data_IF_837240653372
#
_entry.id   IF_837240653372
#
_cell.length_a   1.000
_cell.length_b   1.000
_cell.length_c   1.000
_cell.angle_alpha   90.00
_cell.angle_beta   90.00
_cell.angle_gamma   90.00
#
_symmetry.space_group_name_H-M   'P 1'
#
loop_
_entity.id
_entity.type
_entity.pdbx_description
1 polymer ?
#
# COMPACT_ATOMS: atom_id res chain seq x y z
N UNK A 1 14.11 -6.16 3.02
CA UNK A 1 12.82 -6.07 2.12
C UNK A 1 11.88 -5.26 2.02
N UNK A 2 11.32 -5.21 0.98
CA UNK A 2 10.41 -3.67 0.77
C UNK A 2 9.19 -4.87 -0.18
N UNK A 3 8.96 -5.54 0.48
CA UNK A 3 7.29 -6.23 -0.20
C UNK A 3 6.61 -6.35 1.15
N UNK A 4 5.19 -5.32 0.51
CA UNK A 4 4.19 -5.12 1.95
C UNK A 4 3.74 -6.65 2.35
N UNK A 5 3.54 -7.44 1.28
CA UNK A 5 3.45 -9.16 1.82
C UNK A 5 4.13 -10.01 2.93
N UNK A 6 5.36 -9.59 2.50
CA UNK A 6 6.08 -10.24 3.15
C UNK A 6 6.97 -9.71 4.46
N UNK A 7 6.88 -8.08 4.38
CA UNK A 7 7.60 -7.14 5.28
C UNK A 7 7.13 -7.51 6.75
N UNK A 8 8.23 -7.23 7.30
CA UNK A 8 7.41 -7.62 9.19
C UNK A 8 8.17 -6.86 10.06
N UNK A 9 8.80 -5.51 9.80
CA UNK A 9 9.35 -4.68 10.42
C UNK A 9 8.29 -3.22 10.63
N UNK A 10 8.17 -2.68 11.40
CA UNK A 10 7.26 -1.83 12.20
C UNK A 10 7.86 -0.48 11.03
N UNK A 11 8.87 0.22 11.25
CA UNK A 11 9.38 1.26 10.58
C UNK A 11 9.50 1.28 8.92
N UNK A 12 9.67 -0.19 8.71
CA UNK A 12 9.06 -0.54 7.12
C UNK A 12 7.61 0.08 6.54
N UNK A 13 6.71 0.39 7.27
CA UNK A 13 5.45 0.64 7.13
C UNK A 13 5.39 1.95 6.81
N UNK A 14 6.34 3.10 7.37
CA UNK A 14 6.22 4.09 6.91
C UNK A 14 7.18 4.37 5.77
N UNK A 15 7.94 3.45 5.01
CA UNK A 15 8.08 3.61 3.99
C UNK A 15 7.22 3.21 3.09
N UNK A 16 6.44 2.32 2.88
CA UNK A 16 5.44 1.62 2.49
C UNK A 16 4.07 2.95 2.21
N UNK A 17 3.68 3.17 3.22
CA UNK A 17 3.07 4.80 3.32
C UNK A 17 3.29 5.96 2.37
N UNK A 18 4.66 6.07 1.94
CA UNK A 18 4.96 6.93 1.28
C UNK A 18 5.40 6.62 -0.15
N UNK A 19 5.08 5.23 -0.34
CA UNK A 19 5.41 4.35 -1.72
C UNK A 19 4.08 3.90 -2.10
N UNK A 20 3.29 3.46 -1.34
CA UNK A 20 2.00 2.59 -2.39
C UNK A 20 0.76 3.41 -1.80
N UNK A 21 -0.32 3.37 -2.45
CA UNK A 21 -1.37 3.75 -2.01
C UNK A 21 -2.20 2.17 -1.40
N UNK A 22 -3.43 2.70 -0.73
CA UNK A 22 -4.31 1.66 -0.13
C UNK A 22 -5.38 1.72 -0.74
N UNK A 23 -6.46 0.82 -0.65
CA UNK A 23 -7.74 0.69 -0.99
C UNK A 23 -8.32 1.89 -0.47
N UNK A 24 -8.29 2.05 1.19
CA UNK A 24 -8.61 2.70 2.04
C UNK A 24 -7.87 3.37 3.06
N UNK A 25 -7.92 4.63 3.66
CA UNK A 25 -6.80 5.11 4.39
C UNK A 25 -7.34 5.63 5.60
N UNK A 26 -6.99 6.00 6.53
CA UNK A 26 -6.92 6.90 8.08
C UNK A 26 -6.63 7.94 8.34
N UNK A 27 -8.01 8.84 8.54
CA UNK A 27 -7.82 10.40 9.24
C UNK A 27 -6.84 10.50 10.13
N UNK A 28 -7.55 11.71 10.92
CA UNK A 28 -6.11 12.09 12.61
C UNK A 28 -7.54 11.41 12.93
N UNK A 29 -8.90 11.62 12.91
CA UNK A 29 -9.57 10.78 13.94
C UNK A 29 -9.55 9.54 13.91
N UNK A 30 -8.55 8.60 13.20
CA UNK A 30 -8.86 7.11 13.21
C UNK A 30 -9.88 6.74 12.15
N UNK A 31 -10.83 7.68 11.54
CA UNK A 31 -11.78 7.39 10.90
C UNK A 31 -11.42 6.79 9.67
N UNK A 32 -11.97 5.72 9.26
CA UNK A 32 -11.56 4.87 7.42
C UNK A 32 -11.95 6.08 6.20
N UNK A 33 -11.27 6.55 5.89
CA UNK A 33 -11.68 7.15 4.58
C UNK A 33 -11.05 7.01 3.24
N UNK A 34 -11.44 7.25 2.10
CA UNK A 34 -11.50 6.81 0.51
C UNK A 34 -9.85 6.92 0.29
N UNK A 35 -9.62 5.93 -0.16
CA UNK A 35 -7.97 5.81 -0.89
C UNK A 35 -8.56 6.01 -2.42
N UNK A 36 -7.58 4.54 -2.91
CA UNK A 36 -7.93 3.99 -4.41
C UNK A 36 -9.22 3.69 -4.06
N UNK A 37 -10.22 2.64 -3.45
CA UNK A 37 -11.26 2.47 -3.06
C UNK A 37 -12.20 4.36 -2.89
N UNK A 38 -13.09 5.06 -4.08
CA UNK A 38 -13.37 6.22 -3.43
C UNK A 38 -14.96 5.78 -2.46
N UNK A 39 -15.48 4.84 -2.63
CA UNK A 39 -16.21 4.38 -1.69
C UNK A 39 -16.89 2.80 -1.51
N UNK A 40 -17.59 2.50 -0.65
CA UNK A 40 -17.64 1.01 -0.51
C UNK A 40 -18.85 0.81 0.19
N UNK A 41 -19.41 -0.45 0.59
CA UNK A 41 -20.73 -0.52 0.59
C UNK A 41 -20.99 -2.12 1.56
N UNK A 42 -21.34 -2.84 2.32
CA UNK A 42 -21.58 -3.98 2.87
C UNK A 42 -23.14 -4.58 2.40
N UNK A 43 -23.40 -5.88 2.36
CA UNK A 43 -24.23 -6.47 2.03
C UNK A 43 -25.29 -6.45 3.44
N UNK A 44 -26.25 -6.68 3.13
CA UNK A 44 -27.53 -7.10 4.66
C UNK A 44 -26.56 -7.83 5.87
N UNK A 45 -25.91 -8.65 5.09
CA UNK A 45 -25.44 -10.03 5.68
C UNK A 45 -24.09 -10.19 6.45
N UNK A 46 -23.15 -9.00 5.79
CA UNK A 46 -22.42 -8.52 6.39
C UNK A 46 -20.90 -9.46 5.41
N UNK A 47 -21.13 -10.06 4.74
CA UNK A 47 -20.48 -11.15 3.69
C UNK A 47 -20.33 -10.26 2.34
N UNK A 48 -20.48 -9.72 2.05
CA UNK A 48 -19.82 -8.70 0.92
C UNK A 48 -19.66 -7.50 0.62
N UNK A 49 -18.21 -7.26 0.57
CA UNK A 49 -17.97 -5.68 0.36
C UNK A 49 -17.89 -5.34 -0.89
N UNK A 50 -18.68 -4.40 -1.23
CA UNK A 50 -18.64 -3.94 -2.73
C UNK A 50 -17.36 -2.61 -2.73
N UNK A 51 -16.75 -2.31 -3.21
CA UNK A 51 -15.88 -1.02 -3.23
C UNK A 51 -15.86 -0.32 -4.65
N UNK A 52 -16.40 0.47 -4.85
CA UNK A 52 -15.84 1.63 -6.52
C UNK A 52 -14.18 1.91 -6.40
N UNK A 53 -13.94 2.26 -7.05
CA UNK A 53 -12.49 2.31 -7.13
C UNK A 53 -12.47 3.89 -8.49
N UNK A 54 -10.79 3.91 -8.23
CA UNK A 54 -10.66 5.76 -8.05
C UNK A 54 -10.00 5.03 -10.11
N UNK A 55 -10.86 5.77 -10.68
CA UNK A 55 -10.50 6.18 -12.17
C UNK A 55 -8.90 6.41 -12.75
N UNK A 56 -8.13 6.55 -13.84
CA UNK A 56 -7.09 7.12 -14.43
C UNK A 56 -5.96 7.21 -13.34
N UNK A 57 -5.61 6.00 -12.39
CA UNK A 57 -4.40 5.83 -11.18
C UNK A 57 -3.46 4.72 -12.55
N UNK A 58 -2.37 5.33 -12.06
CA UNK A 58 -1.37 4.16 -12.75
C UNK A 58 -0.59 3.63 -11.53
N UNK A 59 -0.12 2.57 -11.69
CA UNK A 59 1.60 2.59 -11.19
C UNK A 59 2.57 2.91 -11.44
N UNK A 60 3.83 2.79 -10.65
CA UNK A 60 4.95 3.41 -10.62
C UNK A 60 5.55 3.23 -12.25
N UNK A 61 4.87 2.24 -12.58
CA UNK A 61 6.07 1.50 -14.08
C UNK A 61 4.97 1.91 -15.24
N UNK A 62 4.04 2.74 -15.03
CA UNK A 62 3.05 2.83 -15.83
C UNK A 62 1.64 1.94 -16.58
N UNK A 63 1.74 0.84 -15.59
CA UNK A 63 0.61 -0.30 -15.30
C UNK A 63 -0.56 0.49 -15.08
N UNK A 64 -1.92 0.29 -15.44
CA UNK A 64 -3.22 1.23 -15.24
C UNK A 64 -3.79 0.14 -13.56
N UNK A 65 -4.36 1.20 -12.97
CA UNK A 65 -5.00 0.59 -11.70
C UNK A 65 -6.41 0.06 -12.33
N UNK A 66 -6.80 -1.04 -11.84
CA UNK A 66 -8.19 -1.22 -12.06
C UNK A 66 -8.38 -2.78 -10.97
N UNK A 67 -10.02 -2.87 -11.14
CA UNK A 67 -10.24 -4.19 -10.31
C UNK A 67 -9.61 -5.88 -10.41
N UNK A 68 -8.56 -5.97 -11.42
CA UNK A 68 -8.21 -6.58 -11.82
C UNK A 68 -7.01 -6.85 -10.96
N UNK A 69 -6.23 -5.59 -10.90
CA UNK A 69 -5.22 -5.48 -10.05
C UNK A 69 -5.27 -5.45 -8.25
N UNK A 70 -6.66 -4.87 -8.22
CA UNK A 70 -6.90 -5.01 -7.16
C UNK A 70 -7.23 -6.78 -6.77
N UNK A 71 -7.66 -7.62 -7.12
CA UNK A 71 -7.99 -9.04 -7.34
C UNK A 71 -6.81 -9.63 -7.34
N UNK A 72 -5.63 -9.00 -8.17
CA UNK A 72 -4.34 -9.95 -8.08
C UNK A 72 -3.63 -9.50 -6.46
N UNK A 73 -3.70 -8.46 -6.08
CA UNK A 73 -2.63 -8.21 -4.81
C UNK A 73 -3.60 -8.84 -3.54
N UNK A 74 -4.78 -8.73 -3.68
CA UNK A 74 -5.54 -9.48 -2.70
C UNK A 74 -5.27 -11.28 -2.61
N UNK A 75 -5.67 -11.22 -3.80
CA UNK A 75 -5.05 -13.02 -4.00
C UNK A 75 -3.44 -13.34 -3.49
N UNK A 76 -2.24 -12.62 -4.02
CA UNK A 76 -1.17 -12.29 -4.13
C UNK A 76 -1.20 -12.63 -2.55
N UNK A 77 -1.75 -11.63 -1.57
CA UNK A 77 -1.90 -11.69 -0.22
C UNK A 77 -2.42 -12.93 0.55
N UNK A 78 -3.08 -13.44 -0.05
CA UNK A 78 -3.74 -14.82 0.71
C UNK A 78 -2.89 -16.00 0.23
N UNK A 79 -2.29 -16.03 -1.20
CA UNK A 79 -1.46 -16.81 -1.40
C UNK A 79 0.22 -17.17 -1.47
N UNK A 80 0.80 -16.10 -1.77
CA UNK A 80 1.97 -16.14 -1.26
C UNK A 80 2.99 -16.80 -0.18
N UNK A 81 3.75 -17.71 -0.64
CA UNK A 81 4.14 -18.23 0.61
C UNK A 81 5.15 -17.77 1.72
N UNK A 82 4.63 -17.29 2.74
CA UNK A 82 5.14 -16.51 3.91
C UNK A 82 4.55 -14.79 3.81
N UNK A 83 3.57 -14.91 3.06
CA UNK A 83 2.91 -13.58 3.26
C UNK A 83 2.31 -13.52 4.57
N UNK A 84 2.65 -12.04 5.32
CA UNK A 84 2.25 -11.94 6.99
C UNK A 84 1.21 -11.34 6.73
N UNK A 85 0.37 -11.00 5.64
CA UNK A 85 -0.45 -10.56 5.33
C UNK A 85 -2.18 -11.46 5.60
N UNK A 86 -1.93 -12.59 5.28
CA UNK A 86 -2.44 -13.78 4.94
C UNK A 86 -3.68 -13.93 6.05
N UNK A 87 -2.76 -13.72 7.27
CA UNK A 87 -3.81 -13.64 8.16
C UNK A 87 -5.03 -12.72 8.43
N UNK A 88 -4.41 -11.28 8.59
CA UNK A 88 -5.36 -10.24 8.26
C UNK A 88 -6.44 -10.65 7.75
N UNK A 89 -6.44 -10.86 6.40
CA UNK A 89 -7.35 -11.01 5.28
C UNK A 89 -7.95 -12.52 5.37
N UNK A 90 -7.95 -13.21 6.16
CA UNK A 90 -8.23 -14.72 5.82
C UNK A 90 -9.92 -14.95 6.16
N UNK A 91 -10.20 -14.09 6.21
CA UNK A 91 -11.71 -14.05 5.93
C UNK A 91 -12.15 -13.95 4.50
N UNK A 92 -11.24 -12.83 3.78
CA UNK A 92 -11.65 -12.82 2.39
C UNK A 92 -11.90 -14.54 1.93
N UNK A 93 -13.09 -15.33 1.20
CA UNK A 93 -13.18 -15.90 0.35
C UNK A 93 -12.65 -15.84 -1.50
N UNK A 94 -13.03 -15.34 -1.82
CA UNK A 94 -12.82 -14.62 -2.99
C UNK A 94 -12.91 -13.15 -3.54
N UNK A 95 -12.49 -13.00 -4.98
CA UNK A 95 -12.45 -11.40 -5.05
C UNK A 95 -12.63 -11.30 -6.20
N UNK A 96 -14.35 -10.82 -6.86
CA UNK A 96 -14.92 -10.70 -7.81
C UNK A 96 -14.69 -9.11 -8.71
N UNK A 97 -14.05 -9.41 -9.65
CA UNK A 97 -14.16 -8.27 -10.53
C UNK A 97 -15.23 -7.99 -11.40
N UNK A 98 -16.33 -7.36 -10.45
CA UNK A 98 -17.74 -6.73 -11.00
C UNK A 98 -17.93 -5.88 -12.15
N UNK A 99 -16.92 -5.47 -12.28
CA UNK A 99 -16.28 -4.31 -13.34
C UNK A 99 -15.08 -3.57 -13.56
N UNK A 100 -14.66 -2.70 -14.35
CA UNK A 100 -13.42 -2.45 -14.78
C UNK A 100 -12.82 -1.82 -13.23
N UNK A 101 -13.77 -0.91 -12.62
CA UNK A 101 -13.45 -0.30 -11.50
C UNK A 101 -14.61 -0.23 -10.49
N UNK A 102 -14.70 -1.91 -10.47
CA UNK A 102 -15.60 -2.00 -9.04
C UNK A 102 -15.32 -3.76 -8.99
N UNK A 103 -15.03 -3.62 -7.88
CA UNK A 103 -15.16 -4.87 -6.48
C UNK A 103 -15.32 -5.56 -5.63
N UNK A 104 -15.73 -7.00 -5.95
CA UNK A 104 -16.44 -7.59 -4.50
C UNK A 104 -16.05 -8.35 -3.72
N UNK A 105 -15.55 -8.02 -2.80
CA UNK A 105 -15.02 -9.30 -1.56
C UNK A 105 -16.15 -9.65 -1.24
N UNK A 106 -16.29 -11.07 -1.37
CA UNK A 106 -17.02 -12.63 -0.66
C UNK A 106 -16.29 -12.80 0.57
N UNK A 107 -16.78 -12.97 1.63
CA UNK A 107 -16.49 -13.39 2.94
C UNK A 107 -16.82 -14.60 3.19
N UNK A 108 -16.03 -15.55 4.12
CA UNK A 108 -16.86 -16.79 4.47
C UNK A 108 -17.20 -16.62 5.82
N UNK A 109 -16.87 -15.69 6.68
CA UNK A 109 -17.92 -14.88 7.49
C UNK A 109 -17.36 -13.40 7.97
N UNK A 110 -18.64 -12.59 8.52
CA UNK A 110 -18.97 -11.37 8.39
C UNK A 110 -17.04 -11.09 9.26
N UNK A 111 -17.12 -10.04 9.22
CA UNK A 111 -15.00 -9.08 9.48
C UNK A 111 -15.48 -7.57 9.59
N UNK A 112 -15.62 -7.52 10.79
CA UNK A 112 -15.34 -6.07 10.89
C UNK A 112 -14.39 -5.11 10.83
N UNK A 113 -13.50 -6.28 11.27
CA UNK A 113 -11.97 -5.68 11.05
C UNK A 113 -11.19 -5.36 10.05
N UNK A 114 -11.91 -5.97 8.91
CA UNK A 114 -11.23 -6.18 7.64
C UNK A 114 -11.43 -4.65 6.54
N UNK A 115 -12.03 -4.27 6.86
CA UNK A 115 -11.91 -2.35 6.44
C UNK A 115 -10.19 -1.73 7.29
N UNK A 116 -10.32 -2.27 8.06
CA UNK A 116 -9.11 -1.34 9.18
C UNK A 116 -7.63 -1.80 8.82
N UNK A 117 -8.13 -3.30 8.27
CA UNK A 117 -6.38 -4.10 8.15
C UNK A 117 -6.42 -3.10 6.34
N UNK A 118 -7.27 -3.19 5.61
CA UNK A 118 -7.34 -2.41 4.61
C UNK A 118 -6.58 -1.51 4.34
N UNK A 119 -6.46 -0.14 5.91
CA UNK A 119 -5.70 0.92 5.66
C UNK A 119 -4.25 0.81 5.65
N UNK A 120 -3.73 -0.89 6.03
CA UNK A 120 -1.78 -0.95 6.27
C UNK A 120 -1.78 -1.63 4.89
N UNK A 121 -0.78 -2.14 5.46
CA UNK A 121 -0.02 -3.41 4.10
C UNK A 121 -0.83 -4.38 3.34
N UNK A 122 -2.00 -4.40 3.73
CA UNK A 122 -2.73 -5.54 3.21
C UNK A 122 -3.65 -4.74 1.94
N UNK A 123 -4.17 -3.67 2.49
CA UNK A 123 -5.00 -2.84 1.57
C UNK A 123 -3.89 -2.18 0.64
N UNK A 124 -2.20 -2.16 0.17
CA UNK A 124 -1.36 -1.97 -0.09
C UNK A 124 -1.51 -2.35 -1.82
N UNK A 125 -1.72 -1.32 -2.58
CA UNK A 125 -1.61 -1.54 -4.10
C UNK A 125 -0.43 -1.74 -4.88
N UNK A 126 0.17 -2.78 -5.13
CA UNK A 126 1.46 -3.37 -5.95
C UNK A 126 0.90 -3.54 -7.64
N UNK A 127 1.79 -2.94 -8.53
CA UNK A 127 1.78 -3.66 -9.76
C UNK A 127 2.25 -5.05 -10.02
N UNK A 128 1.12 -5.63 -10.58
CA UNK A 128 0.92 -6.61 -11.00
C UNK A 128 1.88 -7.33 -11.39
N UNK A 129 2.49 -6.42 -12.56
CA UNK A 129 3.72 -7.22 -13.31
C UNK A 129 5.14 -7.43 -13.13
N UNK A 130 5.26 -6.16 -11.81
CA UNK A 130 6.54 -6.06 -11.18
C UNK A 130 6.36 -7.28 -9.92
N UNK A 131 5.31 -7.51 -9.26
CA UNK A 131 4.76 -7.92 -7.96
C UNK A 131 4.73 -9.87 -8.40
N UNK A 132 4.69 -9.95 -9.87
CA UNK A 132 5.41 -11.60 -10.14
C UNK A 132 6.88 -11.93 -10.67
N UNK A 133 7.44 -10.81 -10.37
CA UNK A 133 9.02 -10.72 -10.26
C UNK A 133 9.67 -11.48 -9.08
N UNK A 134 10.44 -12.39 -9.05
CA UNK A 134 11.19 -12.48 -7.95
C UNK A 134 12.29 -11.82 -7.37
N UNK A 135 12.40 -10.72 -7.66
CA UNK A 135 13.35 -9.41 -7.08
C UNK A 135 12.51 -8.27 -6.66
N UNK A 136 11.07 -8.48 -6.74
CA UNK A 136 10.41 -7.34 -6.52
C UNK A 136 10.49 -6.77 -4.94
N UNK A 137 11.02 -7.61 -3.89
CA UNK A 137 11.28 -7.09 -2.71
C UNK A 137 12.65 -6.23 -2.48
N UNK A 138 13.26 -6.42 -3.39
CA UNK A 138 14.57 -5.64 -4.39
C UNK A 138 14.05 -3.88 -4.91
N UNK A 139 13.12 -4.63 -5.71
CA UNK A 139 12.64 -3.07 -6.69
C UNK A 139 11.46 -3.23 -6.71
N UNK A 140 10.70 -2.76 -5.90
CA UNK A 140 9.07 -2.50 -5.37
C UNK A 140 8.57 -1.61 -6.13
N UNK A 141 7.57 -1.69 -6.95
CA UNK A 141 6.66 -0.62 -7.81
C UNK A 141 5.59 -1.04 -7.01
N UNK A 142 5.05 0.16 -6.63
CA UNK A 142 3.56 0.60 -5.83
C UNK A 142 2.65 1.79 -6.66
N UNK A 143 1.92 2.22 -6.11
CA UNK A 143 0.83 3.21 -6.59
C UNK A 143 0.86 4.47 -6.37
N UNK A 144 1.80 4.85 -5.34
CA UNK A 144 1.91 5.72 -4.18
C UNK A 144 2.75 6.89 -4.96
N UNK A 145 2.61 8.19 -4.35
CA UNK A 145 3.91 9.17 -4.90
C UNK A 145 4.80 9.49 -4.81
N UNK A 146 5.81 8.38 -4.19
CA UNK A 146 6.96 8.06 -4.45
C UNK A 146 7.40 6.79 -4.67
N UNK A 147 8.10 6.98 -5.71
CA UNK A 147 8.96 5.63 -5.91
C UNK A 147 9.70 5.70 -5.46
N UNK A 148 10.53 4.16 -6.06
CA UNK A 148 11.52 3.37 -4.91
C UNK A 148 12.14 4.04 -6.25
N UNK A 149 13.82 4.55 -5.41
CA UNK A 149 14.84 5.32 -6.14
C UNK A 149 16.31 4.22 -5.82
N UNK A 150 16.34 3.90 -4.92
CA UNK A 150 17.61 3.23 -4.08
C UNK A 150 17.60 2.86 -2.94
N UNK A 151 18.36 1.51 -1.99
CA UNK A 151 18.42 1.52 -0.67
C UNK A 151 19.84 0.95 -0.76
N UNK A 152 20.42 1.56 0.46
CA UNK A 152 21.58 1.16 0.36
C UNK A 152 21.57 0.36 2.17
N UNK A 153 21.77 -0.85 2.43
CA UNK A 153 21.52 -1.61 3.37
C UNK A 153 22.00 -0.86 4.41
N UNK A 154 21.16 -1.22 6.02
CA UNK A 154 21.64 0.04 7.02
C UNK A 154 21.98 1.19 7.26
N UNK A 155 21.76 1.94 5.58
CA UNK A 155 21.94 3.12 5.51
C UNK A 155 20.94 4.34 5.22
N UNK A 156 20.05 3.99 3.78
CA UNK A 156 19.42 5.21 3.63
C UNK A 156 18.22 4.03 2.71
N UNK A 157 17.46 4.95 2.51
CA UNK A 157 16.17 4.08 1.73
C UNK A 157 15.84 5.78 0.64
N UNK A 158 16.07 5.84 -0.30
CA UNK A 158 15.32 6.86 -1.55
C UNK A 158 14.37 6.55 -2.20
N UNK A 159 13.49 7.34 -1.74
CA UNK A 159 12.19 7.51 -3.09
C UNK A 159 12.09 9.31 -3.55
N UNK A 160 11.66 8.63 -4.98
CA UNK A 160 11.28 10.04 -5.47
C UNK A 160 10.28 10.51 -5.48
N UNK A 161 9.81 11.56 -6.34
CA UNK A 161 8.52 11.88 -6.45
C UNK A 161 7.83 11.17 -7.99
N UNK A 162 6.49 10.40 -7.75
CA UNK A 162 6.56 10.00 -9.04
C UNK A 162 5.51 11.05 -9.71
N UNK A 163 5.85 11.31 -10.48
CA UNK A 163 4.99 12.55 -11.58
C UNK A 163 3.56 12.83 -12.04
N UNK A 164 3.54 11.07 -12.47
CA UNK A 164 1.85 10.76 -12.78
C UNK A 164 1.50 10.60 -11.70
N UNK A 165 1.08 10.57 -10.43
CA UNK A 165 0.70 10.38 -9.39
C UNK A 165 -0.53 11.20 -9.69
N UNK A 166 -2.09 10.50 -9.30
CA UNK A 166 -3.03 11.11 -9.48
C UNK A 166 -3.32 12.39 -8.74
N UNK A 167 -2.62 12.43 -7.36
CA UNK A 167 -2.93 13.58 -6.10
C UNK A 167 -1.77 14.61 -6.21
N UNK A 168 -0.50 13.93 -7.60
CA UNK A 168 0.62 14.61 -7.20
C UNK A 168 0.81 16.16 -6.82
N UNK A 169 -0.64 17.32 -6.32
CA UNK A 169 -0.96 18.22 -6.17
C UNK A 169 -0.85 18.39 -4.67
N UNK A 170 -0.92 17.75 -4.06
CA UNK A 170 -0.84 16.92 -1.92
C UNK A 170 0.97 16.64 -2.59
N UNK A 171 1.72 16.20 -2.79
CA UNK A 171 3.01 15.91 -2.52
C UNK A 171 4.15 17.27 -3.19
N UNK A 172 4.51 17.90 -2.17
CA UNK A 172 5.45 18.73 -3.02
C UNK A 172 6.80 18.57 -3.06
N UNK A 173 7.51 17.65 -2.06
CA UNK A 173 8.85 16.98 -2.41
C UNK A 173 9.39 15.86 -3.57
N UNK A 174 10.24 16.96 -3.83
CA UNK A 174 11.35 15.91 -4.95
C UNK A 174 11.66 14.55 -4.41
N UNK A 175 12.05 14.31 -3.62
CA UNK A 175 12.75 13.25 -2.74
C UNK A 175 12.33 13.35 -1.14
N UNK A 176 12.42 11.97 -1.11
CA UNK A 176 12.30 11.57 0.73
C UNK A 176 13.21 10.60 0.97
N UNK A 177 13.79 11.15 1.98
CA UNK A 177 15.08 10.09 2.62
C UNK A 177 14.98 9.57 4.11
N UNK A 178 14.41 8.09 3.88
CA UNK A 178 14.57 7.27 4.73
C UNK A 178 15.95 6.96 5.61
N UNK A 179 16.54 7.43 6.68
CA UNK A 179 17.69 7.16 7.29
C UNK A 179 17.09 6.66 8.48
N UNK A 180 18.12 5.03 8.93
CA UNK A 180 17.69 4.37 10.10
C UNK A 180 18.79 4.67 10.88
N UNK A 181 18.49 5.91 11.82
CA UNK A 181 18.95 6.64 13.13
C UNK A 181 18.72 5.53 14.56
N UNK A 182 18.95 4.39 14.89
CA UNK A 182 18.55 3.99 16.27
C UNK A 182 19.50 4.69 16.99
N UNK A 183 19.96 5.33 17.26
CA UNK A 183 20.46 6.17 18.20
C UNK A 183 19.73 7.66 18.52
N UNK A 184 19.05 7.67 19.82
CA UNK A 184 18.11 9.01 19.94
C UNK A 184 18.87 9.96 19.78
N UNK A 185 19.69 10.02 20.83
CA UNK A 185 20.70 11.90 20.66
C UNK A 185 21.16 11.91 19.28
N UNK A 186 21.66 11.20 18.67
CA UNK A 186 21.79 11.49 17.19
C UNK A 186 20.85 12.01 16.19
N UNK A 187 19.76 11.40 16.30
CA UNK A 187 18.52 11.69 15.57
C UNK A 187 18.49 13.28 16.39
N UNK A 188 18.07 13.69 17.83
CA UNK A 188 18.29 15.03 17.91
C UNK A 188 19.02 15.58 17.47
N UNK A 189 20.56 15.69 17.77
CA UNK A 189 21.69 16.29 17.13
C UNK A 189 21.64 16.67 15.27
N UNK A 190 21.19 15.68 14.22
CA UNK A 190 20.85 15.78 13.36
C UNK A 190 19.76 16.90 13.31
N UNK A 191 18.31 16.79 14.10
CA UNK A 191 17.64 17.39 13.67
C UNK A 191 17.98 19.29 14.09
N UNK A 192 18.61 19.38 15.08
CA UNK A 192 18.83 20.57 15.81
C UNK A 192 20.02 21.28 14.62
N UNK A 193 20.78 20.81 13.92
CA UNK A 193 21.52 20.67 13.03
C UNK A 193 21.17 20.94 11.30
N UNK A 194 19.92 20.60 11.74
CA UNK A 194 18.99 20.90 9.99
C UNK A 194 19.56 19.78 8.78
N UNK A 195 20.09 18.61 9.11
CA UNK A 195 20.68 17.72 8.73
C UNK A 195 19.28 16.73 8.24
N UNK A 196 18.35 16.80 8.91
CA UNK A 196 16.98 15.90 8.36
C UNK A 196 15.98 16.70 8.40
N UNK A 197 16.18 17.91 7.64
CA UNK A 197 15.00 18.84 7.18
C UNK A 197 14.39 18.10 5.62
#
# INVERSE_FOLDING_TARGET
>A
MLDPHLARTYYGRFVFAAMCDRLVDVDENLKVVPGLATDWAWSDDGKTLTMNLREGVTFQDGEKFDANAVKFNIERALTLPGSLRKSEISSIDSVEVSGPMQVKFHLKTPDAALLSQLTDRAGAMLAPEAAKKPDFATHPVCSGPYQFASRVQQDRIVLTRFENYWNKSAYHFDKVIFLPIPDASVRLANLRAAIST
#
